data_IF_513669023861
#
_entry.id   IF_513669023861
#
_cell.length_a   1.000
_cell.length_b   1.000
_cell.length_c   1.000
_cell.angle_alpha   90.00
_cell.angle_beta   90.00
_cell.angle_gamma   90.00
#
_symmetry.space_group_name_H-M   'P 1'
#
loop_
_entity.id
_entity.type
_entity.pdbx_description
1 polymer ?
#
# COMPACT_ATOMS: atom_id res chain seq x y z
N UNK A 1 -42.40 21.72 2.48
CA UNK A 1 -41.59 20.35 1.69
C UNK A 1 -40.44 20.38 1.46
N UNK A 2 -38.98 21.07 1.31
CA UNK A 2 -37.82 21.00 1.29
C UNK A 2 -36.88 20.81 2.61
N UNK A 3 -38.00 21.46 3.92
CA UNK A 3 -37.68 21.14 5.23
C UNK A 3 -37.79 20.00 5.99
N UNK A 4 -38.54 19.49 5.11
CA UNK A 4 -39.36 18.21 5.75
C UNK A 4 -38.91 16.85 4.85
N UNK A 5 -38.19 17.38 3.77
CA UNK A 5 -37.16 16.18 3.32
C UNK A 5 -35.37 16.65 3.43
N UNK A 6 -35.37 17.26 4.30
CA UNK A 6 -33.92 17.68 4.57
C UNK A 6 -33.91 16.94 6.14
N UNK A 7 -34.82 17.22 6.91
CA UNK A 7 -35.02 16.53 8.25
C UNK A 7 -34.89 14.89 8.17
N UNK A 8 -36.20 14.62 7.38
CA UNK A 8 -36.10 13.00 7.05
C UNK A 8 -34.84 12.55 6.80
N UNK A 9 -34.04 13.45 6.00
CA UNK A 9 -32.63 12.86 5.28
C UNK A 9 -31.44 12.45 6.51
N UNK A 10 -31.95 13.69 6.99
CA UNK A 10 -30.79 14.06 8.48
C UNK A 10 -31.31 12.19 9.49
N UNK A 11 -32.40 12.37 9.93
CA UNK A 11 -32.78 11.22 10.22
C UNK A 11 -32.45 9.90 10.09
N UNK A 12 -32.48 9.92 8.77
CA UNK A 12 -32.31 8.58 8.45
C UNK A 12 -30.82 8.49 8.08
N UNK A 13 -30.16 9.52 7.89
CA UNK A 13 -28.82 9.72 7.82
C UNK A 13 -28.23 9.02 9.34
N UNK A 14 -28.90 9.55 10.15
CA UNK A 14 -28.81 9.28 12.13
C UNK A 14 -29.22 8.12 12.31
N UNK A 15 -30.20 7.50 11.99
CA UNK A 15 -30.69 5.71 12.02
C UNK A 15 -29.71 5.10 11.39
N UNK A 16 -28.94 5.08 10.05
CA UNK A 16 -27.92 4.80 9.29
C UNK A 16 -26.47 4.64 9.92
N UNK A 17 -26.40 5.45 11.08
CA UNK A 17 -25.00 5.99 11.93
C UNK A 17 -25.15 5.12 12.94
N UNK A 18 -26.28 4.52 13.57
CA UNK A 18 -26.42 3.92 14.76
C UNK A 18 -26.05 2.31 14.15
N UNK A 19 -25.35 1.95 14.98
CA UNK A 19 -24.64 0.44 14.98
C UNK A 19 -24.99 0.25 15.34
N UNK A 20 -25.95 -0.71 15.17
CA UNK A 20 -26.85 -1.94 16.28
C UNK A 20 -26.14 -3.37 16.16
N UNK A 21 -25.22 -3.45 15.61
CA UNK A 21 -24.42 -4.95 15.31
C UNK A 21 -23.24 -4.66 16.48
N UNK A 22 -23.57 -5.83 17.34
CA UNK A 22 -22.39 -5.83 18.39
C UNK A 22 -21.23 -5.86 17.95
N UNK A 23 -20.08 -5.27 18.38
CA UNK A 23 -18.78 -5.56 18.35
C UNK A 23 -18.29 -7.01 18.54
N UNK A 24 -18.49 -7.95 18.06
CA UNK A 24 -18.10 -9.57 18.06
C UNK A 24 -16.48 -9.50 17.42
N UNK A 25 -15.36 -9.56 18.53
CA UNK A 25 -14.27 -9.82 17.98
C UNK A 25 -13.60 -10.40 16.97
N UNK A 26 -13.26 -9.86 15.61
CA UNK A 26 -12.95 -10.92 14.43
C UNK A 26 -12.63 -12.05 14.48
N UNK A 27 -13.09 -12.77 13.98
CA UNK A 27 -12.89 -14.27 13.10
C UNK A 27 -10.87 -14.32 12.93
N UNK A 28 -10.33 -14.74 13.71
CA UNK A 28 -8.69 -14.69 12.76
C UNK A 28 -9.23 -16.14 11.23
N UNK A 29 -8.49 -14.79 10.61
CA UNK A 29 -8.42 -15.43 9.05
C UNK A 29 -6.64 -15.89 8.40
N UNK A 30 -7.20 -17.23 7.50
CA UNK A 30 -5.64 -17.46 6.99
C UNK A 30 -5.24 -16.34 5.38
N UNK A 31 -6.11 -15.56 5.74
CA UNK A 31 -5.65 -14.66 4.35
C UNK A 31 -4.20 -14.06 4.10
N UNK A 32 -3.96 -13.99 2.98
CA UNK A 32 -2.61 -12.72 2.73
C UNK A 32 -2.98 -11.74 2.43
N UNK A 33 -2.43 -10.59 2.87
CA UNK A 33 -2.59 -9.48 2.81
C UNK A 33 -1.52 -8.45 2.01
N UNK A 34 -1.88 -7.41 0.98
CA UNK A 34 -0.58 -5.99 0.58
C UNK A 34 -1.32 -5.55 1.55
N UNK A 35 -0.33 -4.77 2.45
CA UNK A 35 -0.42 -3.47 2.92
C UNK A 35 0.51 -2.18 1.66
N UNK A 36 -0.55 -1.70 1.50
CA UNK A 36 -0.06 -0.59 0.07
C UNK A 36 0.01 0.95 0.84
N UNK A 37 0.69 1.52 0.83
CA UNK A 37 1.37 2.50 1.26
C UNK A 37 2.11 3.30 0.60
N UNK A 38 1.36 4.42 -0.66
CA UNK A 38 1.93 5.19 -1.24
C UNK A 38 2.60 6.40 -1.11
N UNK A 39 3.62 6.81 -1.23
CA UNK A 39 4.46 8.00 -0.97
C UNK A 39 4.78 8.86 -2.15
N UNK A 40 5.14 10.04 -1.67
CA UNK A 40 4.87 11.20 -2.61
C UNK A 40 5.95 12.30 -1.89
N UNK A 41 5.65 12.87 -0.71
CA UNK A 41 6.63 13.96 0.09
C UNK A 41 6.26 14.07 1.06
N UNK A 42 6.14 13.47 1.72
CA UNK A 42 5.38 13.28 3.41
C UNK A 42 6.79 13.04 3.54
N UNK A 43 6.86 13.66 5.10
CA UNK A 43 8.12 13.34 5.84
C UNK A 43 8.37 12.16 6.68
N UNK A 44 9.53 11.92 7.28
CA UNK A 44 9.80 10.53 8.28
C UNK A 44 9.08 10.39 9.11
N UNK A 45 8.49 11.29 9.86
CA UNK A 45 7.74 10.92 10.99
C UNK A 45 6.17 10.27 10.45
N UNK A 46 5.82 10.86 9.27
CA UNK A 46 3.94 10.85 8.78
C UNK A 46 4.33 9.47 8.63
N UNK A 47 5.45 8.67 7.38
CA UNK A 47 5.51 7.94 7.01
C UNK A 47 5.95 6.91 8.28
N UNK A 48 6.86 6.42 9.26
CA UNK A 48 6.97 5.76 10.50
C UNK A 48 6.03 5.85 11.37
N UNK A 49 4.79 6.30 11.42
CA UNK A 49 3.38 6.06 11.75
C UNK A 49 2.66 5.23 11.14
N UNK A 50 2.66 5.84 9.65
CA UNK A 50 1.75 4.62 9.16
C UNK A 50 2.31 3.00 8.88
N UNK A 51 3.61 3.23 8.82
CA UNK A 51 4.19 1.65 8.59
C UNK A 51 4.29 1.10 9.88
N UNK A 52 4.50 1.65 11.14
CA UNK A 52 4.29 1.04 12.31
C UNK A 52 2.91 0.51 12.94
N UNK A 53 2.48 1.14 12.29
CA UNK A 53 0.64 1.45 12.16
C UNK A 53 0.39 -0.14 11.70
N UNK A 54 0.52 0.13 10.56
CA UNK A 54 0.48 -1.26 9.69
C UNK A 54 1.43 -2.65 10.37
N UNK A 55 2.47 -2.30 10.80
CA UNK A 55 3.28 -3.28 11.91
C UNK A 55 2.53 -4.13 12.91
N UNK A 56 1.95 -3.17 13.26
CA UNK A 56 1.31 -3.55 14.91
C UNK A 56 -0.29 -3.94 14.51
N UNK A 57 -0.40 -3.87 13.30
CA UNK A 57 -2.25 -4.83 13.13
C UNK A 57 -1.97 -6.19 13.59
N UNK A 58 -3.33 -6.69 14.42
CA UNK A 58 -3.62 -7.94 14.71
C UNK A 58 -3.87 -9.14 14.18
N UNK A 59 -3.03 -9.48 13.27
CA UNK A 59 -2.84 -10.09 11.79
C UNK A 59 -1.59 -10.84 11.72
N UNK A 60 -1.69 -12.36 11.43
CA UNK A 60 -0.14 -13.14 11.20
C UNK A 60 1.11 -11.92 10.68
N UNK A 61 2.49 -12.01 11.36
CA UNK A 61 2.87 -10.75 10.62
C UNK A 61 3.76 -11.68 8.85
N UNK A 62 3.65 -13.03 8.96
CA UNK A 62 4.50 -13.46 7.91
C UNK A 62 2.57 -13.63 6.73
N UNK A 63 1.59 -13.28 7.00
CA UNK A 63 0.68 -13.00 5.65
C UNK A 63 0.34 -11.55 5.87
N UNK A 64 0.96 -10.38 6.11
CA UNK A 64 0.63 -9.50 5.84
C UNK A 64 2.30 -9.21 4.88
N UNK A 65 2.23 -8.28 3.74
CA UNK A 65 3.57 -7.69 3.08
C UNK A 65 3.38 -5.93 2.83
N UNK A 66 4.48 -5.36 4.01
CA UNK A 66 4.08 -4.11 3.86
C UNK A 66 4.70 -3.55 2.36
N UNK A 67 4.07 -2.44 1.16
CA UNK A 67 4.64 -2.33 0.16
C UNK A 67 4.44 -0.51 0.18
N UNK A 68 5.62 -0.28 0.15
CA UNK A 68 5.82 0.84 -0.31
C UNK A 68 6.26 1.47 -1.38
N UNK A 69 5.45 2.72 -2.29
CA UNK A 69 5.62 2.61 -3.31
C UNK A 69 6.18 4.51 -3.45
N UNK A 70 6.87 4.38 -3.62
CA UNK A 70 7.70 6.23 -3.67
C UNK A 70 7.53 6.72 -5.24
N UNK A 71 6.84 7.61 -5.53
CA UNK A 71 6.40 8.48 -6.56
C UNK A 71 7.03 9.20 -6.50
N UNK A 72 8.20 8.66 -7.19
CA UNK A 72 9.51 9.54 -7.98
C UNK A 72 10.38 9.99 -7.18
N UNK A 73 11.42 10.63 -7.65
CA UNK A 73 12.68 10.46 -6.73
C UNK A 73 12.43 12.13 -6.77
N UNK A 74 11.80 12.54 -5.27
CA UNK A 74 10.98 13.47 -4.96
C UNK A 74 11.85 13.92 -3.43
N UNK A 75 12.18 15.12 -3.35
CA UNK A 75 12.42 16.29 -2.17
C UNK A 75 11.33 16.85 -1.72
N UNK A 76 10.69 16.02 -0.47
CA UNK A 76 9.37 17.19 0.46
C UNK A 76 10.01 18.12 0.68
N UNK A 77 8.85 19.08 1.10
CA UNK A 77 9.81 20.72 1.76
C UNK A 77 9.88 20.49 3.26
N UNK A 78 11.22 20.39 3.78
CA UNK A 78 11.44 20.39 4.97
C UNK A 78 12.01 18.93 5.28
N UNK A 79 12.35 18.59 4.28
CA UNK A 79 13.03 16.90 3.92
C UNK A 79 14.11 17.32 4.23
N UNK A 80 15.50 16.29 4.42
CA UNK A 80 16.73 15.98 4.39
C UNK A 80 16.83 15.54 3.14
N UNK A 81 16.67 14.53 3.02
CA UNK A 81 16.79 13.50 2.07
C UNK A 81 14.99 13.15 0.88
N UNK A 82 15.46 12.91 -0.14
CA UNK A 82 14.44 12.67 -1.03
C UNK A 82 13.77 11.15 -0.77
N UNK A 83 12.28 11.34 -0.94
CA UNK A 83 11.20 10.25 0.13
C UNK A 83 12.10 8.85 -0.65
N UNK A 84 12.42 8.36 -1.35
CA UNK A 84 12.66 6.80 -1.48
C UNK A 84 13.75 6.35 -0.54
N UNK A 85 15.00 7.49 -0.07
CA UNK A 85 15.64 7.44 0.82
C UNK A 85 15.18 7.37 2.02
N UNK A 86 14.40 8.17 2.28
CA UNK A 86 13.89 8.56 3.90
C UNK A 86 12.98 7.12 3.98
N UNK A 87 12.50 6.47 2.86
CA UNK A 87 11.82 5.12 3.15
C UNK A 87 12.75 4.08 3.35
N UNK A 88 14.05 3.68 2.88
CA UNK A 88 14.87 2.95 3.08
C UNK A 88 15.77 2.77 3.71
N UNK A 89 16.01 4.53 4.58
CA UNK A 89 16.59 4.41 5.61
C UNK A 89 15.64 4.31 6.99
N UNK A 90 13.98 4.06 6.94
CA UNK A 90 13.22 4.04 8.10
C UNK A 90 13.18 2.49 7.91
N UNK A 91 13.01 1.81 6.81
CA UNK A 91 13.01 0.10 7.15
C UNK A 91 14.03 -0.71 7.22
N UNK A 92 15.29 0.20 7.38
CA UNK A 92 16.60 -0.26 7.68
C UNK A 92 17.21 -1.31 6.11
N UNK A 93 16.61 -0.90 5.17
CA UNK A 93 17.44 -1.44 3.98
C UNK A 93 18.77 -1.15 3.87
N UNK A 94 19.53 -2.36 3.52
CA UNK A 94 20.94 -2.59 3.22
C UNK A 94 21.33 -0.96 2.41
N UNK A 95 22.11 -0.04 2.78
CA UNK A 95 22.77 0.87 2.09
C UNK A 95 23.54 0.83 0.76
N UNK A 96 24.03 -0.76 0.91
CA UNK A 96 24.68 -1.01 -0.20
C UNK A 96 24.24 -2.29 -1.49
N UNK A 97 22.71 -2.10 -0.98
CA UNK A 97 21.56 -2.65 -1.85
C UNK A 97 21.87 -2.08 -3.05
N UNK A 98 22.51 -2.53 -4.18
CA UNK A 98 21.98 -1.94 -5.85
C UNK A 98 21.25 -2.81 -6.24
N UNK A 99 19.97 -1.93 -6.19
CA UNK A 99 18.73 -2.21 -7.01
C UNK A 99 18.78 -1.66 -8.50
N UNK A 100 18.95 -2.01 -9.41
CA UNK A 100 18.79 -2.26 -10.81
C UNK A 100 17.56 -1.47 -11.27
N UNK A 101 17.37 -0.22 -12.12
CA UNK A 101 16.32 0.22 -12.63
C UNK A 101 15.27 -0.72 -13.64
N UNK A 102 14.22 -0.78 -12.79
CA UNK A 102 13.66 -2.15 -14.43
C UNK A 102 12.49 -0.70 -14.94
N UNK A 103 12.24 -1.43 -15.95
CA UNK A 103 10.98 -0.13 -16.84
C UNK A 103 9.65 -0.85 -16.68
N UNK A 104 8.83 -0.14 -16.83
CA UNK A 104 7.24 -1.19 -16.71
C UNK A 104 6.90 0.80 -17.38
N UNK A 105 5.11 -0.18 -18.34
CA UNK A 105 4.34 1.17 -18.34
C UNK A 105 3.70 2.02 -17.30
N UNK A 106 3.64 3.04 -17.27
CA UNK A 106 2.99 3.90 -16.01
C UNK A 106 1.55 4.50 -16.90
N UNK A 107 1.30 5.21 -16.14
CA UNK A 107 -0.10 6.04 -16.10
C UNK A 107 0.84 7.49 -16.51
N UNK A 108 0.38 7.66 -18.08
CA UNK A 108 0.86 8.87 -18.70
C UNK A 108 0.66 8.81 -19.87
N UNK A 109 0.79 10.19 -20.64
CA UNK A 109 0.58 10.18 -22.48
C UNK A 109 1.83 10.64 -23.16
N UNK A 110 1.97 10.01 -24.45
CA UNK A 110 3.63 10.04 -24.98
C UNK A 110 4.60 9.59 -24.45
N UNK A 111 5.79 9.82 -23.78
CA UNK A 111 7.03 9.90 -23.50
C UNK A 111 6.80 9.14 -21.80
N UNK A 112 6.04 9.81 -21.36
CA UNK A 112 5.59 9.42 -19.66
C UNK A 112 4.95 8.20 -19.44
N UNK A 113 4.87 7.61 -20.45
CA UNK A 113 4.56 6.27 -20.56
C UNK A 113 5.36 5.59 -20.14
N UNK A 114 6.89 5.74 -20.26
CA UNK A 114 7.86 4.61 -19.83
C UNK A 114 8.42 5.24 -18.27
N UNK A 115 8.44 4.27 -18.16
CA UNK A 115 8.69 5.27 -16.28
C UNK A 115 9.83 3.38 -15.74
N UNK A 116 10.51 3.98 -15.06
CA UNK A 116 11.65 3.03 -14.33
C UNK A 116 11.22 3.10 -12.48
N UNK A 117 11.79 1.77 -12.19
CA UNK A 117 11.27 1.87 -10.63
C UNK A 117 12.92 0.52 -9.93
N UNK A 118 13.04 0.87 -9.09
CA UNK A 118 14.30 0.02 -7.99
C UNK A 118 13.26 -0.32 -7.61
N UNK A 119 13.34 -1.84 -7.11
CA UNK A 119 12.81 -2.99 -6.01
C UNK A 119 14.16 -3.18 -4.90
N UNK A 120 13.34 -3.11 -3.33
CA UNK A 120 14.08 -2.85 -2.39
C UNK A 120 13.06 -4.38 -1.65
N UNK A 121 13.65 -5.16 -1.01
CA UNK A 121 12.48 -5.81 -0.05
C UNK A 121 13.61 -6.45 1.32
N UNK A 122 12.98 -7.07 1.99
CA UNK A 122 13.27 -7.22 3.82
C UNK A 122 11.97 -7.00 4.79
N UNK A 123 12.61 -7.53 5.82
CA UNK A 123 12.34 -8.04 7.20
C UNK A 123 11.73 -6.06 8.10
N UNK A 124 10.89 -5.92 8.42
CA UNK A 124 10.70 -4.29 9.37
C UNK A 124 10.34 -5.15 10.47
N UNK A 125 10.73 -4.70 11.35
CA UNK A 125 10.45 -5.35 12.89
C UNK A 125 10.88 -3.83 13.59
N UNK A 126 9.32 -4.08 14.44
CA UNK A 126 8.66 -2.90 14.97
C UNK A 126 8.00 -3.67 16.14
N UNK A 127 7.92 -3.28 17.24
CA UNK A 127 7.17 -3.60 18.42
C UNK A 127 7.06 -4.85 18.86
N UNK A 128 8.16 -5.55 18.54
CA UNK A 128 7.26 -7.03 18.55
C UNK A 128 7.14 -8.20 17.44
N UNK A 129 6.70 -7.02 16.55
CA UNK A 129 6.44 -7.54 15.08
C UNK A 129 7.68 -7.86 14.39
N UNK A 130 7.75 -8.45 13.39
CA UNK A 130 8.67 -9.20 11.92
C UNK A 130 8.15 -9.41 11.17
N UNK A 131 7.86 -8.06 10.04
CA UNK A 131 6.52 -8.12 8.87
C UNK A 131 7.65 -7.48 7.21
N UNK A 132 7.34 -8.93 6.56
CA UNK A 132 8.24 -8.43 5.49
C UNK A 132 7.47 -6.95 4.64
N UNK A 133 8.12 -6.52 4.06
CA UNK A 133 8.26 -5.43 3.27
C UNK A 133 8.90 -5.55 1.70
N UNK A 134 8.44 -4.33 0.83
CA UNK A 134 8.80 -4.67 -0.58
C UNK A 134 8.75 -2.94 -0.95
N UNK A 135 9.96 -2.09 -1.43
CA UNK A 135 9.69 -1.20 -1.77
C UNK A 135 9.74 -0.71 -3.13
N UNK A 136 8.97 -0.04 -3.91
CA UNK A 136 9.68 0.30 -5.18
C UNK A 136 9.25 1.60 -5.65
N UNK A 137 11.10 2.37 -5.68
CA UNK A 137 11.16 3.64 -5.70
C UNK A 137 10.98 3.93 -7.27
N UNK A 138 10.43 4.83 -7.79
CA UNK A 138 9.68 4.98 -9.08
C UNK A 138 10.81 6.37 -9.40
N UNK A 139 11.83 6.34 -10.44
CA UNK A 139 13.14 6.65 -10.90
C UNK A 139 13.20 7.49 -11.85
N UNK A 140 12.24 7.16 -12.68
CA UNK A 140 12.03 7.97 -14.41
C UNK A 140 13.16 7.05 -15.12
N UNK A 141 12.77 7.73 -16.33
CA UNK A 141 13.96 7.69 -17.30
C UNK A 141 15.25 8.58 -17.48
N UNK A 142 16.20 7.91 -17.42
CA UNK A 142 17.44 8.56 -17.80
C UNK A 142 17.12 10.57 -18.45
N UNK A 143 16.13 10.65 -19.25
CA UNK A 143 15.96 12.07 -20.02
C UNK A 143 15.28 12.94 -18.92
N UNK A 144 14.46 12.14 -17.89
CA UNK A 144 13.56 13.32 -17.17
C UNK A 144 14.17 14.07 -15.76
N UNK A 145 14.03 14.79 -15.66
CA UNK A 145 15.22 16.30 -15.53
C UNK A 145 14.04 16.52 -14.13
N UNK A 146 13.22 17.12 -14.28
CA UNK A 146 12.37 17.54 -13.67
C UNK A 146 10.97 16.24 -12.96
N UNK A 147 11.32 16.01 -11.59
CA UNK A 147 10.21 14.94 -10.76
C UNK A 147 10.46 13.80 -11.43
N UNK A 148 12.06 13.24 -11.43
CA UNK A 148 11.98 11.91 -11.96
C UNK A 148 11.37 10.74 -11.70
N UNK A 149 10.43 9.55 -12.82
CA UNK A 149 9.74 8.70 -11.63
C UNK A 149 8.27 9.67 -11.31
N UNK A 150 7.93 10.38 -11.41
CA UNK A 150 6.91 11.08 -11.23
C UNK A 150 5.53 10.43 -11.49
N UNK A 151 4.71 10.12 -11.52
CA UNK A 151 3.21 9.77 -12.34
C UNK A 151 1.84 9.67 -11.36
N UNK A 152 2.38 10.31 -10.21
CA UNK A 152 1.24 10.26 -8.90
C UNK A 152 0.61 8.99 -8.44
N UNK A 153 -0.11 9.19 -7.40
CA UNK A 153 -0.30 8.20 -6.71
C UNK A 153 -1.71 7.08 -7.35
N UNK A 154 -1.86 7.29 -8.32
CA UNK A 154 -3.46 6.61 -8.95
C UNK A 154 -2.55 5.86 -9.89
N UNK A 155 -1.08 6.09 -10.42
CA UNK A 155 -0.01 4.86 -11.24
C UNK A 155 0.49 4.38 -10.11
N UNK A 156 0.60 4.52 -8.70
CA UNK A 156 1.31 3.86 -7.91
C UNK A 156 0.31 2.98 -7.91
N UNK A 157 -0.71 2.89 -7.31
CA UNK A 157 -1.89 1.87 -6.94
C UNK A 157 -2.38 0.78 -8.28
N UNK A 158 -1.68 1.56 -9.26
CA UNK A 158 -2.23 0.65 -10.95
C UNK A 158 -1.16 -0.46 -10.83
N UNK A 159 0.11 0.17 -10.55
CA UNK A 159 1.62 -0.69 -10.15
C UNK A 159 1.33 -2.04 -9.72
N UNK A 160 0.43 -2.36 -8.84
CA UNK A 160 0.19 -3.71 -7.65
C UNK A 160 -0.78 -4.30 -8.32
N UNK A 161 -2.19 -3.48 -8.64
CA UNK A 161 -2.81 -4.04 -9.09
C UNK A 161 -2.73 -4.74 -10.50
N UNK A 162 -1.71 -4.17 -11.41
CA UNK A 162 -1.59 -4.81 -12.38
C UNK A 162 -0.86 -6.10 -12.18
N UNK A 163 0.60 -5.80 -11.38
CA UNK A 163 0.97 -7.00 -11.05
C UNK A 163 -0.03 -8.19 -10.53
N UNK A 164 -0.48 -7.96 -9.95
CA UNK A 164 -1.45 -9.20 -9.23
C UNK A 164 -2.45 -9.78 -10.22
N UNK A 165 -2.92 -9.14 -10.88
CA UNK A 165 -3.87 -9.61 -11.89
C UNK A 165 -3.11 -10.37 -13.02
N UNK A 166 -1.81 -9.90 -13.42
CA UNK A 166 -0.64 -11.06 -14.00
C UNK A 166 -0.56 -12.46 -13.62
N UNK A 167 0.01 -11.82 -11.86
CA UNK A 167 0.06 -13.09 -11.29
C UNK A 167 -0.71 -14.53 -11.69
N UNK A 168 -1.88 -13.44 -11.24
CA UNK A 168 -3.66 -14.41 -10.78
C UNK A 168 -3.94 -15.35 -12.34
N UNK A 169 -3.52 -14.53 -13.34
CA UNK A 169 -4.26 -14.81 -14.83
C UNK A 169 -2.70 -15.45 -15.72
N UNK A 170 -1.80 -15.39 -14.88
CA UNK A 170 -0.19 -15.96 -16.00
C UNK A 170 -0.09 -15.15 -16.88
N UNK A 171 -0.73 -13.88 -16.91
CA UNK A 171 -0.15 -12.99 -18.28
C UNK A 171 1.46 -12.41 -18.41
N UNK A 172 1.98 -12.17 -19.30
CA UNK A 172 3.51 -11.54 -19.70
C UNK A 172 3.43 -10.85 -18.31
N UNK A 173 4.64 -10.47 -17.65
CA UNK A 173 4.92 -9.42 -17.17
C UNK A 173 5.79 -8.53 -17.48
N UNK A 174 6.03 -6.94 -17.57
CA UNK A 174 7.30 -6.16 -17.32
C UNK A 174 8.23 -6.47 -17.00
N UNK A 175 9.62 -5.93 -16.84
CA UNK A 175 10.76 -6.22 -16.20
C UNK A 175 11.25 -5.68 -14.66
N UNK A 176 9.99 -4.67 -14.18
CA UNK A 176 9.72 -4.80 -12.64
C UNK A 176 8.86 -5.56 -12.39
N UNK A 177 7.65 -5.64 -13.19
CA UNK A 177 7.06 -6.71 -12.15
C UNK A 177 7.79 -8.30 -12.00
N UNK A 178 8.96 -8.31 -12.85
CA UNK A 178 9.35 -9.80 -12.93
C UNK A 178 10.17 -9.71 -11.41
N UNK A 179 10.79 -8.45 -11.60
CA UNK A 179 11.72 -8.36 -10.42
C UNK A 179 10.77 -8.03 -9.20
N UNK A 180 9.67 -7.58 -9.26
CA UNK A 180 9.06 -7.51 -7.62
C UNK A 180 8.38 -9.06 -7.53
N UNK A 181 8.38 -9.82 -8.68
CA UNK A 181 8.20 -11.54 -8.22
C UNK A 181 8.94 -11.86 -8.12
N UNK A 182 10.31 -11.81 -8.22
CA UNK A 182 11.25 -12.66 -7.92
C UNK A 182 11.72 -12.31 -6.14
N UNK A 183 11.48 -10.99 -5.87
CA UNK A 183 11.61 -10.21 -4.56
C UNK A 183 11.16 -11.12 -3.56
N UNK A 184 9.74 -10.96 -4.11
CA UNK A 184 8.43 -11.81 -3.09
C UNK A 184 8.55 -12.99 -2.90
N UNK A 185 8.63 -13.71 -4.00
CA UNK A 185 9.08 -15.61 -4.08
C UNK A 185 10.06 -15.72 -3.16
N UNK A 186 11.11 -15.50 -3.79
CA UNK A 186 12.83 -16.31 -3.72
C UNK A 186 13.54 -15.08 -2.51
N UNK A 187 13.57 -13.89 -2.20
CA UNK A 187 13.66 -13.04 -1.28
C UNK A 187 12.86 -13.14 -0.02
N UNK A 188 11.72 -12.42 -0.16
CA UNK A 188 10.33 -13.04 1.01
C UNK A 188 10.31 -14.63 1.27
N UNK A 189 10.24 -15.21 0.21
CA UNK A 189 9.50 -16.47 0.70
C UNK A 189 7.93 -16.93 0.22
N UNK A 190 7.54 -16.22 0.18
CA UNK A 190 6.08 -16.66 -0.59
C UNK A 190 5.21 -16.72 -1.61
N UNK A 191 4.55 -17.13 -2.31
CA UNK A 191 4.04 -17.40 -3.56
C UNK A 191 3.30 -15.84 -3.80
N UNK A 192 3.66 -14.92 -4.79
CA UNK A 192 2.45 -13.86 -4.81
C UNK A 192 1.34 -14.56 -5.14
N UNK A 193 0.36 -15.38 -5.94
CA UNK A 193 -0.64 -15.63 -6.01
C UNK A 193 -1.34 -16.17 -4.75
N UNK A 194 -0.74 -16.30 -3.23
CA UNK A 194 -0.93 -16.36 -2.09
C UNK A 194 -2.10 -15.08 -1.86
N UNK A 195 -1.60 -14.15 -2.39
CA UNK A 195 -1.82 -12.56 -1.97
C UNK A 195 -3.19 -12.26 -2.36
N UNK A 196 -4.44 -12.40 -1.32
CA UNK A 196 -5.97 -12.09 -2.06
C UNK A 196 -6.51 -10.88 -2.31
N UNK A 197 -6.01 -9.97 -0.72
CA UNK A 197 -7.02 -8.94 -0.45
C UNK A 197 -5.25 -7.41 -0.50
N UNK A 198 -5.96 -6.64 -0.92
CA UNK A 198 -5.33 -5.37 -0.92
C UNK A 198 -5.74 -4.33 -0.36
N UNK A 199 -4.98 -3.83 0.63
CA UNK A 199 -5.03 -2.58 1.53
C UNK A 199 -4.40 -1.42 1.89
N UNK A 200 -5.40 -0.21 1.16
CA UNK A 200 -4.57 0.56 0.93
C UNK A 200 -4.26 1.64 1.86
N UNK A 201 -3.18 2.68 1.86
CA UNK A 201 -3.20 3.22 3.54
C UNK A 201 -2.60 4.15 2.37
N UNK A 202 -2.92 5.60 3.23
CA UNK A 202 -2.08 6.96 2.43
C UNK A 202 -1.71 7.09 4.42
N UNK A 203 -0.11 7.39 3.23
CA UNK A 203 1.39 7.77 3.75
C UNK A 203 0.94 8.73 5.76
N UNK A 204 -0.04 9.34 5.75
CA UNK A 204 0.19 10.13 6.70
C UNK A 204 -1.17 9.48 7.62
N UNK A 205 -1.54 8.56 7.48
CA UNK A 205 -2.71 7.69 8.14
C UNK A 205 -2.16 6.99 9.01
N UNK A 206 -2.80 6.67 10.37
CA UNK A 206 -2.60 6.02 11.52
C UNK A 206 -3.72 4.71 11.40
N UNK A 207 -3.42 3.41 11.03
CA UNK A 207 -4.42 2.37 11.76
C UNK A 207 -5.04 1.81 12.72
N UNK A 208 -5.53 1.54 13.24
CA UNK A 208 -6.10 0.74 14.37
C UNK A 208 -5.97 -0.65 14.38
N UNK A 209 -5.76 -1.15 15.56
CA UNK A 209 -5.09 -2.57 15.61
C UNK A 209 -5.49 -3.95 14.80
N UNK A 210 -7.04 -3.29 15.27
CA UNK A 210 -8.41 -4.26 14.41
C UNK A 210 -8.67 -4.50 13.38
N UNK A 211 -8.23 -3.29 12.65
CA UNK A 211 -9.48 -2.66 11.75
C UNK A 211 -9.13 -4.17 10.19
N UNK A 212 -8.29 -4.41 10.09
CA UNK A 212 -7.38 -5.25 8.52
C UNK A 212 -8.66 -6.88 9.18
N UNK A 213 -8.15 -7.16 10.60
CA UNK A 213 -9.09 -8.22 10.80
C UNK A 213 -10.66 -7.92 10.65
N UNK A 214 -10.98 -6.64 10.96
CA UNK A 214 -12.43 -6.81 10.79
C UNK A 214 -12.97 -6.74 9.06
N UNK A 215 -12.25 -6.08 8.11
CA UNK A 215 -12.17 -6.07 6.54
C UNK A 215 -11.90 -7.26 6.22
N UNK A 216 -11.21 -8.10 6.77
CA UNK A 216 -10.54 -9.04 5.91
C UNK A 216 -12.06 -10.15 6.53
N UNK A 217 -12.76 -10.14 7.82
CA UNK A 217 -13.90 -10.67 8.18
C UNK A 217 -14.92 -10.36 7.41
N UNK A 218 -14.97 -9.33 7.07
CA UNK A 218 -16.43 -8.71 6.19
C UNK A 218 -16.69 -8.97 5.08
N UNK A 219 -15.05 -9.20 4.32
CA UNK A 219 -14.83 -9.84 2.61
C UNK A 219 -15.21 -11.61 2.88
N UNK A 220 -14.83 -12.01 4.00
CA UNK A 220 -15.15 -13.37 4.27
C UNK A 220 -16.55 -13.95 4.27
N UNK A 221 -16.77 -12.95 5.05
CA UNK A 221 -18.79 -13.48 5.25
C UNK A 221 -19.83 -13.49 3.83
N UNK A 222 -19.29 -12.37 3.53
CA UNK A 222 -19.61 -11.78 2.27
C UNK A 222 -19.17 -11.83 1.01
N UNK A 223 -18.72 -13.05 -0.30
CA UNK A 223 -18.53 -13.24 -1.16
C UNK A 223 -18.41 -12.03 -2.64
N UNK A 224 -20.09 -11.14 -2.24
CA UNK A 224 -20.25 -10.55 -3.34
C UNK A 224 -19.39 -9.20 -3.09
N UNK A 225 -19.11 -9.11 -2.05
CA UNK A 225 -18.33 -7.45 -1.65
C UNK A 225 -17.00 -7.80 -2.65
N UNK A 226 -16.99 -6.44 -3.06
CA UNK A 226 -15.44 -6.31 -4.03
C UNK A 226 -14.69 -5.38 -3.61
N UNK A 227 -14.87 -4.77 -2.48
CA UNK A 227 -14.15 -3.16 -2.04
C UNK A 227 -14.95 -2.80 -0.39
N UNK A 228 -13.81 -2.52 0.24
CA UNK A 228 -14.79 -1.66 1.34
C UNK A 228 -13.62 -0.82 1.85
N UNK A 229 -14.56 0.12 2.54
CA UNK A 229 -13.87 1.54 3.28
C UNK A 229 -13.85 1.82 4.63
N UNK A 230 -13.04 1.77 5.23
CA UNK A 230 -12.34 2.34 6.39
C UNK A 230 -13.23 3.51 6.96
N UNK A 231 -13.27 3.79 8.42
CA UNK A 231 -13.93 5.12 9.06
C UNK A 231 -12.46 5.54 9.48
N UNK A 232 -12.62 6.93 9.11
CA UNK A 232 -11.69 7.85 9.25
C UNK A 232 -11.82 8.89 10.19
N UNK A 233 -11.43 8.78 11.52
CA UNK A 233 -11.32 9.65 12.32
C UNK A 233 -10.34 10.94 12.17
N UNK A 234 -10.68 12.15 12.40
CA UNK A 234 -9.73 13.38 12.66
C UNK A 234 -9.39 12.81 14.51
N UNK A 235 -7.76 12.69 14.59
CA UNK A 235 -7.02 12.79 15.88
C UNK A 235 -6.66 14.65 15.92
#
# INVERSE_FOLDING_TARGET
>A
ALSIVMVATVGFKFLAALQFTRSTPPEEHEKFVVCQVPCYTEGTDSIRKTVDSVARLRYDDRRKLIVVICDGNIMGAGNDAPTPQLVLDLLGADPHAHAEPRSFLSLGEGTKQHNMARVYSGLYEHAGHLVPYLVIAKCGTPDEVARPGNRGKRDSQLVLMRFFNKVHFGSPMSPLELEMYHHIKNIIGVNPSFYEYLLQVDADTELESSSLARLIAAFVRDKKVIGLCGETALS
#
